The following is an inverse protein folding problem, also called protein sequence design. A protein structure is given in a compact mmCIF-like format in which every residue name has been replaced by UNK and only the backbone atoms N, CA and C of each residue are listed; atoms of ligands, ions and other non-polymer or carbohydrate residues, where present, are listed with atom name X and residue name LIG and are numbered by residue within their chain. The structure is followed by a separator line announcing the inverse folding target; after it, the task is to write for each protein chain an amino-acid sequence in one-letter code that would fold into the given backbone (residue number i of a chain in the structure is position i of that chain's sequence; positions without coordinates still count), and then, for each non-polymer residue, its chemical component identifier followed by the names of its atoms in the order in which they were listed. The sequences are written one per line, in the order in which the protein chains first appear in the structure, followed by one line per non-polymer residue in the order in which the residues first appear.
data_IF_154212533663
#
_entry.id   IF_154212533663
#
_cell.length_a   1.000
_cell.length_b   1.000
_cell.length_c   1.000
_cell.angle_alpha   90.00
_cell.angle_beta   90.00
_cell.angle_gamma   90.00
#
_symmetry.space_group_name_H-M   'P 1'
#
loop_
_entity.id
_entity.type
_entity.pdbx_description
1 polymer ?
#
# COMPACT_ATOMS: atom_id res chain seq x y z
N UNK A 1 8.04 -23.85 15.12
CA UNK A 1 8.84 -22.55 15.51
C UNK A 1 8.48 -21.15 14.21
N UNK A 2 7.89 -20.54 14.89
CA UNK A 2 7.17 -18.56 14.52
C UNK A 2 7.32 -18.80 12.95
N UNK A 3 6.19 -18.49 11.94
CA UNK A 3 6.18 -18.05 11.20
C UNK A 3 6.26 -16.69 11.48
N UNK A 4 7.06 -15.57 11.33
CA UNK A 4 7.42 -14.09 11.18
C UNK A 4 7.25 -14.14 9.90
N UNK A 5 5.93 -13.74 9.63
CA UNK A 5 5.21 -13.09 8.74
C UNK A 5 5.08 -11.73 9.25
N UNK A 6 6.74 -11.05 8.30
CA UNK A 6 6.49 -9.49 8.63
C UNK A 6 5.39 -9.07 7.53
N UNK A 7 4.14 -8.85 8.19
CA UNK A 7 2.84 -8.33 7.70
C UNK A 7 3.50 -6.76 6.84
N UNK A 8 3.34 -7.03 5.52
CA UNK A 8 3.29 -6.26 4.67
C UNK A 8 1.99 -5.95 4.41
N UNK A 9 2.28 -4.29 3.93
CA UNK A 9 0.55 -3.71 3.73
C UNK A 9 -0.31 -4.27 2.68
N UNK A 10 -1.36 -4.68 2.57
CA UNK A 10 -2.20 -5.51 2.17
C UNK A 10 -2.30 -5.37 0.39
N UNK A 11 -1.48 -3.64 -0.08
CA UNK A 11 -1.75 -2.92 -1.03
C UNK A 11 -0.42 -3.42 -1.99
N UNK A 12 0.56 -3.74 -1.29
CA UNK A 12 1.80 -3.96 -1.45
C UNK A 12 2.09 -5.83 -2.09
N UNK A 13 1.21 -5.89 -3.46
CA UNK A 13 1.46 -7.48 -4.12
C UNK A 13 2.43 -7.49 -5.23
N UNK A 14 2.70 -8.46 -5.52
CA UNK A 14 3.22 -8.85 -7.12
C UNK A 14 2.50 -8.83 -8.47
N UNK A 15 2.72 -8.04 -8.52
CA UNK A 15 2.30 -7.88 -10.76
C UNK A 15 2.95 -8.27 -11.26
N UNK A 16 2.38 -7.96 -13.05
CA UNK A 16 3.32 -8.12 -14.20
C UNK A 16 4.44 -7.34 -14.05
N UNK A 17 4.30 -6.16 -13.47
CA UNK A 17 5.42 -5.05 -13.45
C UNK A 17 6.55 -5.57 -12.40
N UNK A 18 5.77 -6.54 -11.71
CA UNK A 18 7.30 -6.70 -10.35
C UNK A 18 6.46 -6.37 -9.01
N UNK A 19 6.74 -6.11 -7.97
CA UNK A 19 6.10 -5.93 -6.48
C UNK A 19 6.09 -4.71 -6.24
N UNK A 20 4.90 -4.03 -6.12
CA UNK A 20 4.40 -2.80 -6.18
C UNK A 20 3.11 -2.44 -5.24
N UNK A 21 2.95 -1.12 -4.88
CA UNK A 21 1.87 -0.66 -4.01
C UNK A 21 0.55 -0.46 -5.38
N UNK A 22 -0.59 -1.30 -5.64
CA UNK A 22 -1.58 -1.68 -6.28
C UNK A 22 -2.50 -0.02 -6.43
N UNK A 23 -2.30 0.81 -5.06
CA UNK A 23 -2.80 1.87 -5.51
C UNK A 23 -2.52 3.36 -6.19
N UNK A 24 -0.12 2.86 -6.65
CA UNK A 24 -0.05 3.49 -7.24
C UNK A 24 0.08 3.45 -8.60
N UNK A 25 -0.09 3.91 -9.73
CA UNK A 25 0.05 3.52 -10.97
C UNK A 25 1.73 2.94 -11.15
N UNK A 26 1.95 1.95 -11.79
CA UNK A 26 3.45 1.14 -12.50
C UNK A 26 4.14 2.49 -12.51
N UNK A 27 4.35 3.27 -13.46
CA UNK A 27 5.27 5.04 -13.53
C UNK A 27 5.05 5.61 -12.17
N UNK A 28 4.56 5.34 -11.45
CA UNK A 28 4.36 6.65 -10.21
C UNK A 28 5.06 5.64 -9.35
N UNK A 29 4.99 4.61 -9.48
CA UNK A 29 5.57 3.39 -8.37
C UNK A 29 7.22 3.51 -8.75
N UNK A 30 7.43 3.08 -9.99
CA UNK A 30 8.96 3.49 -10.16
C UNK A 30 9.78 4.66 -10.04
N UNK A 31 8.90 5.58 -10.07
CA UNK A 31 9.73 7.00 -9.21
C UNK A 31 9.93 6.90 -8.43
N UNK A 32 8.38 6.49 -7.14
CA UNK A 32 8.56 6.96 -6.11
C UNK A 32 8.78 5.79 -5.01
N UNK A 33 9.38 4.57 -5.39
CA UNK A 33 9.47 3.21 -4.96
C UNK A 33 10.19 3.32 -3.27
N UNK A 34 11.46 4.17 -3.82
CA UNK A 34 12.74 4.37 -2.69
C UNK A 34 11.77 5.40 -1.41
N UNK A 35 10.72 5.86 -1.78
CA UNK A 35 10.16 6.52 -0.53
C UNK A 35 9.19 5.71 0.04
N UNK A 36 8.34 4.81 -0.65
CA UNK A 36 7.10 4.08 -0.10
C UNK A 36 7.56 2.64 0.21
N UNK A 37 8.30 1.97 0.03
CA UNK A 37 8.92 0.76 -0.41
C UNK A 37 9.27 0.37 1.36
N UNK A 38 9.67 1.00 2.55
CA UNK A 38 9.94 0.88 3.67
C UNK A 38 8.42 0.73 4.52
N UNK A 39 7.21 1.82 4.09
CA UNK A 39 5.75 2.06 4.11
C UNK A 39 5.23 0.76 4.07
N UNK A 40 5.27 0.19 3.12
CA UNK A 40 5.05 -0.84 2.32
C UNK A 40 5.22 -2.40 3.36
N UNK A 41 6.55 -2.38 3.35
CA UNK A 41 6.99 -3.39 4.11
C UNK A 41 6.50 -3.74 5.58
N UNK A 42 6.29 -2.10 6.01
CA UNK A 42 5.62 -2.30 7.34
C UNK A 42 4.46 -1.95 7.65
N UNK A 43 3.36 -2.89 7.13
CA UNK A 43 1.32 -2.85 6.99
C UNK A 43 1.15 -1.58 6.60
N UNK A 44 2.05 -0.66 6.05
CA UNK A 44 1.37 0.76 5.40
C UNK A 44 1.19 1.97 6.55
N UNK A 45 1.95 1.50 7.62
CA UNK A 45 2.07 2.55 9.08
C UNK A 45 2.84 3.84 8.56
N UNK A 46 2.22 4.88 8.61
CA UNK A 46 2.41 6.16 8.43
C UNK A 46 2.04 6.16 6.38
N UNK A 47 1.85 5.40 5.47
CA UNK A 47 1.56 5.89 4.45
C UNK A 47 0.40 6.78 3.97
N UNK A 48 0.68 7.77 3.42
CA UNK A 48 -0.50 8.80 2.69
C UNK A 48 -1.07 8.34 1.85
N UNK A 49 -0.86 7.29 1.25
CA UNK A 49 -1.58 6.74 0.25
C UNK A 49 -2.49 6.04 0.70
N UNK A 50 -2.23 4.53 1.31
CA UNK A 50 -3.28 4.15 2.29
C UNK A 50 -3.82 5.03 3.49
N UNK A 51 -3.35 6.04 4.11
CA UNK A 51 -4.36 6.41 4.66
C UNK A 51 -5.37 7.48 4.16
N UNK A 52 -5.31 7.90 2.87
CA UNK A 52 -6.19 8.74 1.38
C UNK A 52 -7.15 7.80 1.04
N UNK A 53 -6.71 6.26 0.98
CA UNK A 53 -7.85 5.16 0.20
C UNK A 53 -8.88 4.97 1.46
N UNK A 54 -8.22 4.60 3.05
CA UNK A 54 -9.39 4.85 3.69
C UNK A 54 -10.19 6.50 4.18
N UNK A 55 -9.75 7.07 3.64
CA UNK A 55 -10.02 7.99 4.25
C UNK A 55 -11.21 8.21 2.49
N UNK A 56 -11.27 7.87 1.25
CA UNK A 56 -12.10 8.11 0.76
C UNK A 56 -13.18 7.04 0.69
N UNK A 57 -13.08 5.51 1.41
CA UNK A 57 -14.21 4.43 1.53
C UNK A 57 -14.55 4.83 2.72
N UNK A 58 -14.39 5.16 3.88
CA UNK A 58 -14.76 6.19 4.77
C UNK A 58 -16.33 7.18 4.32
N UNK A 59 -15.72 8.02 3.67
CA UNK A 59 -16.67 8.49 3.01
C UNK A 59 -18.26 7.99 2.34
N UNK A 60 -17.80 7.27 1.34
CA UNK A 60 -18.93 5.81 1.04
C UNK A 60 -19.71 6.00 1.90
N UNK A 61 -19.17 4.86 3.07
CA UNK A 61 -20.04 4.27 3.76
C UNK A 61 -21.17 5.53 4.92
N UNK A 62 -20.65 7.16 4.66
CA UNK A 62 -21.88 7.53 5.45
C UNK A 62 -22.94 8.23 4.38
N UNK A 63 -22.80 7.78 3.33
CA UNK A 63 -24.28 7.93 2.33
C UNK A 63 -24.95 6.95 2.46
N UNK A 64 -26.30 6.24 3.46
CA UNK A 64 -26.55 5.62 4.07
C UNK A 64 -28.30 6.47 4.63
#
# INVERSE_FOLDING_TARGET
MSSTGTSKCMFYQRTRDGERCILMPPEDWRNSRGKFINLCLNEGRGCPVLSRYYSLISRTSNKG
#
